data_IF_171411981754
#
_entry.id   IF_171411981754
#
_cell.length_a   1.000
_cell.length_b   1.000
_cell.length_c   1.000
_cell.angle_alpha   90.00
_cell.angle_beta   90.00
_cell.angle_gamma   90.00
#
_symmetry.space_group_name_H-M   'P 1'
#
loop_
_entity.id
_entity.type
_entity.pdbx_description
1 polymer ?
2 non-polymer ?
3 non-polymer ?
4 water ?
#
# COMPACT_ATOMS: atom_id res chain seq x y z
N UNK A 25 -19.79 5.25 2.85
CA UNK A 25 -18.83 5.87 3.84
C UNK A 25 -17.46 6.15 3.18
N UNK A 26 -17.34 5.96 1.87
CA UNK A 26 -16.08 6.16 1.10
C UNK A 26 -16.03 7.61 0.60
N UNK A 27 -14.84 8.09 0.23
CA UNK A 27 -14.59 9.48 -0.24
C UNK A 27 -14.04 9.42 -1.67
N UNK A 28 -14.59 10.25 -2.56
CA UNK A 28 -14.25 10.28 -4.00
C UNK A 28 -13.67 11.65 -4.37
N UNK A 29 -12.92 11.72 -5.48
CA UNK A 29 -12.33 12.96 -6.02
C UNK A 29 -13.44 13.86 -6.56
N UNK A 30 -13.44 15.17 -6.21
CA UNK A 30 -14.41 16.11 -6.77
C UNK A 30 -14.13 16.47 -8.24
N UNK A 31 -12.97 16.07 -8.76
CA UNK A 31 -12.52 16.34 -10.16
C UNK A 31 -12.80 15.11 -11.03
N UNK A 32 -12.11 14.00 -10.76
CA UNK A 32 -12.12 12.76 -11.58
C UNK A 32 -13.28 11.85 -11.15
N UNK A 33 -13.76 11.99 -9.92
CA UNK A 33 -14.73 11.05 -9.31
C UNK A 33 -14.08 9.74 -8.91
N UNK A 34 -12.74 9.66 -8.96
CA UNK A 34 -11.94 8.47 -8.58
C UNK A 34 -11.99 8.30 -7.06
N UNK A 35 -12.00 7.04 -6.62
CA UNK A 35 -11.99 6.66 -5.19
C UNK A 35 -10.63 7.01 -4.58
N UNK A 36 -10.64 7.71 -3.43
CA UNK A 36 -9.42 8.08 -2.68
C UNK A 36 -9.00 6.90 -1.79
N UNK A 37 -7.77 6.43 -2.02
CA UNK A 37 -7.14 5.31 -1.28
C UNK A 37 -5.80 5.81 -0.76
N UNK A 38 -5.36 5.29 0.39
CA UNK A 38 -4.03 5.56 0.97
C UNK A 38 -3.42 4.24 1.44
N UNK A 39 -2.09 4.13 1.40
CA UNK A 39 -1.33 2.93 1.80
C UNK A 39 0.11 3.25 2.18
N UNK A 40 0.87 2.24 2.61
CA UNK A 40 2.28 2.37 3.06
C UNK A 40 3.18 1.39 2.29
N UNK A 41 4.34 1.88 1.87
CA UNK A 41 5.56 1.10 1.54
C UNK A 41 6.33 0.95 2.85
N UNK A 42 6.19 -0.19 3.53
CA UNK A 42 6.77 -0.42 4.88
C UNK A 42 8.15 -1.05 4.72
N UNK A 43 9.22 -0.28 4.96
CA UNK A 43 10.62 -0.77 4.81
C UNK A 43 11.27 -0.95 6.18
N UNK A 44 12.20 -1.91 6.25
CA UNK A 44 12.99 -2.26 7.46
C UNK A 44 13.98 -1.14 7.75
N UNK A 45 14.58 -1.09 8.96
CA UNK A 45 15.60 -0.08 9.27
C UNK A 45 16.74 0.02 8.23
N UNK A 46 17.25 -1.13 7.78
CA UNK A 46 18.39 -1.22 6.81
C UNK A 46 17.95 -0.85 5.39
N UNK A 47 16.65 -0.76 5.11
CA UNK A 47 16.04 -0.40 3.80
C UNK A 47 16.34 -1.48 2.76
N UNK A 48 16.50 -2.74 3.18
CA UNK A 48 16.79 -3.90 2.29
C UNK A 48 15.48 -4.57 1.89
N UNK A 49 14.52 -4.68 2.80
CA UNK A 49 13.27 -5.47 2.60
C UNK A 49 12.03 -4.58 2.76
N UNK A 50 10.92 -4.98 2.12
CA UNK A 50 9.60 -4.28 2.12
C UNK A 50 8.52 -5.29 2.52
N UNK A 51 7.53 -4.84 3.29
CA UNK A 51 6.42 -5.68 3.81
C UNK A 51 5.36 -5.81 2.73
N UNK A 52 5.03 -7.05 2.36
CA UNK A 52 3.96 -7.35 1.37
C UNK A 52 2.92 -8.26 2.03
N UNK A 53 1.66 -8.06 1.67
CA UNK A 53 0.49 -8.86 2.14
C UNK A 53 -0.14 -9.46 0.88
N UNK A 54 -0.81 -10.60 1.04
CA UNK A 54 -1.54 -11.29 -0.05
C UNK A 54 -2.87 -10.54 -0.23
N UNK A 55 -3.27 -10.35 -1.49
CA UNK A 55 -4.59 -9.82 -1.88
C UNK A 55 -5.68 -10.67 -1.20
N UNK A 56 -6.83 -10.05 -0.92
CA UNK A 56 -8.04 -10.73 -0.39
C UNK A 56 -8.88 -11.23 -1.57
N UNK A 57 -9.00 -10.40 -2.61
CA UNK A 57 -9.69 -10.68 -3.89
C UNK A 57 -9.15 -11.97 -4.52
N UNK A 58 -7.83 -12.09 -4.65
CA UNK A 58 -7.10 -13.28 -5.20
C UNK A 58 -5.97 -13.69 -4.23
N UNK A 59 -6.04 -14.88 -3.64
CA UNK A 59 -5.22 -15.25 -2.45
C UNK A 59 -3.73 -15.47 -2.80
N UNK A 60 -3.34 -15.54 -4.08
CA UNK A 60 -1.94 -15.89 -4.47
C UNK A 60 -1.16 -14.65 -4.94
N UNK A 61 -1.84 -13.50 -5.09
CA UNK A 61 -1.24 -12.24 -5.59
C UNK A 61 -0.72 -11.46 -4.38
N UNK A 62 0.52 -10.98 -4.45
CA UNK A 62 1.17 -10.18 -3.37
C UNK A 62 1.08 -8.69 -3.67
N UNK A 63 0.61 -7.90 -2.70
CA UNK A 63 0.41 -6.43 -2.82
C UNK A 63 1.01 -5.74 -1.57
N UNK A 64 0.73 -4.46 -1.39
CA UNK A 64 1.17 -3.68 -0.19
C UNK A 64 -0.08 -3.19 0.55
N UNK A 65 0.01 -2.85 1.86
CA UNK A 65 -1.15 -2.37 2.61
C UNK A 65 -1.68 -1.02 2.10
N UNK A 66 -2.99 -0.92 1.91
CA UNK A 66 -3.67 0.27 1.34
C UNK A 66 -5.18 0.07 1.53
N UNK A 67 -5.96 1.14 1.48
CA UNK A 67 -7.43 1.06 1.60
C UNK A 67 -8.12 2.40 1.48
N UNK A 68 -9.44 2.37 1.34
CA UNK A 68 -10.31 3.55 1.16
C UNK A 68 -10.17 4.55 2.30
N UNK A 69 -10.05 5.82 1.97
CA UNK A 69 -10.19 6.96 2.92
C UNK A 69 -11.67 7.03 3.33
N UNK A 70 -11.94 7.36 4.59
CA UNK A 70 -13.31 7.46 5.16
C UNK A 70 -13.59 8.91 5.59
N UNK A 71 -14.87 9.29 5.69
CA UNK A 71 -15.38 10.69 5.71
C UNK A 71 -14.78 11.48 6.88
N UNK A 72 -14.65 10.85 8.05
CA UNK A 72 -14.20 11.53 9.30
C UNK A 72 -12.71 11.88 9.22
N UNK A 73 -11.92 11.10 8.48
CA UNK A 73 -10.43 11.08 8.53
C UNK A 73 -9.88 12.45 8.10
N UNK A 74 -8.98 13.05 8.92
CA UNK A 74 -8.49 14.41 8.68
C UNK A 74 -7.36 14.54 7.64
N UNK A 75 -6.64 13.45 7.37
CA UNK A 75 -5.50 13.41 6.42
C UNK A 75 -5.27 11.96 5.95
N UNK A 76 -4.41 11.77 4.95
CA UNK A 76 -4.13 10.46 4.29
C UNK A 76 -3.21 9.62 5.18
N UNK A 77 -2.33 10.26 5.95
CA UNK A 77 -1.43 9.54 6.91
C UNK A 77 -2.27 8.66 7.83
N UNK A 78 -3.46 9.13 8.24
CA UNK A 78 -4.39 8.44 9.16
C UNK A 78 -4.90 7.16 8.50
N UNK A 79 -5.39 7.25 7.27
CA UNK A 79 -5.85 6.09 6.46
C UNK A 79 -4.70 5.09 6.30
N UNK A 80 -3.57 5.56 5.77
CA UNK A 80 -2.37 4.73 5.50
C UNK A 80 -2.06 3.91 6.73
N UNK A 81 -1.86 4.55 7.89
CA UNK A 81 -1.38 3.86 9.13
C UNK A 81 -2.47 2.93 9.66
N UNK A 82 -3.74 3.30 9.53
CA UNK A 82 -4.89 2.46 9.96
C UNK A 82 -4.84 1.15 9.16
N UNK A 83 -4.87 1.27 7.83
CA UNK A 83 -4.87 0.14 6.86
C UNK A 83 -3.60 -0.69 7.04
N UNK A 84 -2.47 -0.06 7.32
CA UNK A 84 -1.16 -0.74 7.53
C UNK A 84 -1.28 -1.66 8.75
N UNK A 85 -1.98 -1.21 9.80
CA UNK A 85 -2.22 -2.00 11.03
C UNK A 85 -3.21 -3.14 10.74
N UNK A 86 -4.40 -2.82 10.23
CA UNK A 86 -5.50 -3.78 9.98
C UNK A 86 -5.02 -4.92 9.07
N UNK A 87 -4.39 -4.58 7.94
CA UNK A 87 -4.11 -5.54 6.84
C UNK A 87 -2.78 -6.28 7.09
N UNK A 88 -1.87 -5.73 7.90
CA UNK A 88 -0.48 -6.24 7.99
C UNK A 88 0.08 -6.20 9.42
N UNK A 89 -0.70 -5.80 10.43
CA UNK A 89 -0.23 -5.73 11.83
C UNK A 89 1.12 -5.05 11.93
N UNK A 90 1.35 -4.00 11.15
CA UNK A 90 2.63 -3.24 11.12
C UNK A 90 2.42 -1.92 11.86
N UNK A 91 3.33 -1.61 12.77
CA UNK A 91 3.41 -0.30 13.49
C UNK A 91 4.74 0.33 13.08
N UNK A 92 4.75 1.63 12.77
CA UNK A 92 6.00 2.31 12.38
C UNK A 92 5.87 3.81 12.26
N UNK A 93 6.98 4.47 11.92
CA UNK A 93 7.08 5.94 11.74
C UNK A 93 7.03 6.25 10.24
N UNK A 94 6.06 7.07 9.81
CA UNK A 94 6.01 7.64 8.43
C UNK A 94 7.19 8.61 8.28
N UNK A 95 8.13 8.30 7.38
CA UNK A 95 9.39 9.08 7.18
C UNK A 95 9.33 9.85 5.86
N UNK A 96 8.36 9.57 4.96
CA UNK A 96 8.31 10.21 3.63
C UNK A 96 6.91 10.13 3.00
N UNK A 97 6.59 11.15 2.20
CA UNK A 97 5.39 11.20 1.35
C UNK A 97 5.82 10.87 -0.09
N UNK A 98 5.35 9.74 -0.63
CA UNK A 98 5.75 9.22 -1.96
C UNK A 98 4.80 9.73 -3.06
N UNK A 99 3.96 10.71 -2.76
CA UNK A 99 3.00 11.28 -3.72
C UNK A 99 1.94 10.27 -4.17
N UNK A 100 1.23 10.56 -5.25
CA UNK A 100 0.07 9.78 -5.76
C UNK A 100 0.42 9.02 -7.04
N UNK A 101 -0.26 7.89 -7.24
CA UNK A 101 -0.28 7.04 -8.45
C UNK A 101 -1.74 6.71 -8.77
N UNK A 102 -2.05 6.47 -10.04
CA UNK A 102 -3.45 6.25 -10.48
C UNK A 102 -3.59 4.84 -11.07
N UNK A 103 -4.77 4.23 -10.88
CA UNK A 103 -5.13 2.93 -11.52
C UNK A 103 -5.71 3.22 -12.90
N UNK A 104 -4.87 3.77 -13.78
CA UNK A 104 -5.17 3.97 -15.22
C UNK A 104 -5.19 2.59 -15.87
N UNK A 105 -6.30 2.24 -16.54
CA UNK A 105 -6.69 0.86 -16.92
C UNK A 105 -7.08 0.87 -18.40
N UNK A 106 -7.39 -0.30 -19.02
CA UNK A 106 -7.58 -0.35 -20.47
C UNK A 106 -8.75 0.50 -20.97
N UNK A 107 -8.65 0.99 -22.22
CA UNK A 107 -9.60 1.93 -22.83
C UNK A 107 -9.31 3.37 -22.41
N UNK A 108 -10.24 4.28 -22.65
CA UNK A 108 -10.20 5.66 -22.15
C UNK A 108 -10.92 5.81 -20.83
N UNK A 109 -11.30 7.03 -20.46
CA UNK A 109 -12.10 7.33 -19.26
C UNK A 109 -11.22 7.57 -18.04
N UNK A 110 -11.78 8.18 -16.97
CA UNK A 110 -10.98 8.63 -15.84
C UNK A 110 -10.48 7.43 -15.04
N UNK A 111 -9.51 7.61 -14.11
CA UNK A 111 -9.07 6.50 -13.27
C UNK A 111 -10.20 6.14 -12.30
N UNK A 112 -10.16 4.91 -11.78
CA UNK A 112 -11.13 4.42 -10.78
C UNK A 112 -10.58 4.77 -9.39
N UNK A 113 -9.27 4.65 -9.20
CA UNK A 113 -8.60 4.86 -7.88
C UNK A 113 -7.47 5.90 -7.99
N UNK A 114 -7.37 6.76 -6.98
CA UNK A 114 -6.24 7.71 -6.75
C UNK A 114 -5.52 7.28 -5.47
N UNK A 115 -4.32 6.72 -5.57
CA UNK A 115 -3.57 6.16 -4.42
C UNK A 115 -2.61 7.22 -3.87
N UNK A 116 -2.65 7.45 -2.56
CA UNK A 116 -1.69 8.32 -1.82
C UNK A 116 -0.80 7.43 -0.94
N UNK A 117 0.47 7.30 -1.28
CA UNK A 117 1.42 6.38 -0.59
C UNK A 117 2.40 7.18 0.29
N UNK A 118 2.82 6.54 1.39
CA UNK A 118 3.83 7.03 2.35
C UNK A 118 4.84 5.93 2.59
N UNK A 119 6.11 6.29 2.70
CA UNK A 119 7.18 5.39 3.21
C UNK A 119 7.03 5.36 4.72
N UNK A 120 7.09 4.17 5.31
CA UNK A 120 7.03 3.96 6.78
C UNK A 120 8.27 3.15 7.17
N UNK A 121 8.92 3.49 8.27
CA UNK A 121 9.98 2.66 8.90
C UNK A 121 9.30 1.70 9.87
N UNK A 122 9.49 0.39 9.68
CA UNK A 122 8.90 -0.67 10.54
C UNK A 122 9.56 -0.59 11.91
N UNK A 123 8.78 -0.24 12.93
CA UNK A 123 9.23 -0.25 14.35
C UNK A 123 8.87 -1.60 14.97
N UNK A 124 7.67 -2.11 14.67
CA UNK A 124 7.14 -3.36 15.27
C UNK A 124 6.19 -4.07 14.29
N UNK A 125 6.32 -5.40 14.21
CA UNK A 125 5.43 -6.31 13.43
C UNK A 125 4.73 -7.27 14.40
N UNK A 126 3.42 -7.08 14.60
CA UNK A 126 2.62 -7.82 15.61
C UNK A 126 2.13 -9.12 14.97
N UNK A 127 2.16 -10.21 15.74
CA UNK A 127 1.73 -11.57 15.30
C UNK A 127 0.22 -11.58 15.05
N UNK A 128 -0.53 -10.81 15.84
CA UNK A 128 -2.01 -10.72 15.74
C UNK A 128 -2.42 -9.32 15.29
N UNK A 129 -3.43 -9.25 14.40
CA UNK A 129 -4.00 -8.01 13.82
C UNK A 129 -5.30 -8.34 13.09
N UNK A 130 -6.23 -7.38 12.90
CA UNK A 130 -7.59 -7.67 12.42
C UNK A 130 -7.76 -8.65 11.25
N UNK A 131 -6.82 -8.71 10.30
CA UNK A 131 -6.95 -9.51 9.05
C UNK A 131 -5.80 -10.53 8.94
N UNK A 132 -5.22 -10.94 10.06
CA UNK A 132 -4.08 -11.90 10.12
C UNK A 132 -4.56 -13.32 9.78
N UNK A 133 -5.87 -13.58 9.75
CA UNK A 133 -6.48 -14.87 9.36
C UNK A 133 -6.95 -14.87 7.91
N UNK A 134 -7.05 -13.70 7.28
CA UNK A 134 -7.55 -13.52 5.89
C UNK A 134 -6.39 -13.36 4.90
N UNK A 135 -5.17 -13.05 5.38
CA UNK A 135 -3.99 -12.72 4.52
C UNK A 135 -2.72 -13.33 5.10
N UNK A 136 -1.73 -13.61 4.26
CA UNK A 136 -0.33 -13.91 4.65
C UNK A 136 0.50 -12.63 4.53
N UNK A 137 1.66 -12.59 5.19
CA UNK A 137 2.55 -11.39 5.24
C UNK A 137 4.00 -11.85 5.29
N UNK A 138 4.90 -11.17 4.58
CA UNK A 138 6.31 -11.59 4.44
C UNK A 138 7.18 -10.41 3.96
N UNK A 139 8.40 -10.31 4.47
CA UNK A 139 9.45 -9.35 4.00
C UNK A 139 10.11 -9.93 2.74
N UNK A 140 10.19 -9.13 1.67
CA UNK A 140 10.84 -9.49 0.39
C UNK A 140 11.97 -8.51 0.10
N UNK A 141 13.02 -8.99 -0.57
CA UNK A 141 14.07 -8.17 -1.23
C UNK A 141 13.39 -7.31 -2.30
N UNK A 142 14.03 -6.22 -2.73
CA UNK A 142 13.50 -5.34 -3.80
C UNK A 142 13.18 -6.17 -5.05
N UNK A 143 14.14 -7.00 -5.46
CA UNK A 143 14.12 -7.85 -6.67
C UNK A 143 12.82 -8.68 -6.70
N UNK A 144 12.56 -9.43 -5.63
CA UNK A 144 11.42 -10.39 -5.56
C UNK A 144 10.10 -9.63 -5.40
N UNK A 145 10.13 -8.47 -4.73
CA UNK A 145 8.96 -7.59 -4.51
C UNK A 145 8.50 -7.02 -5.86
N UNK A 146 9.44 -6.60 -6.70
CA UNK A 146 9.19 -6.10 -8.09
C UNK A 146 8.48 -7.20 -8.90
N UNK A 147 8.97 -8.43 -8.86
CA UNK A 147 8.39 -9.56 -9.63
C UNK A 147 6.94 -9.79 -9.17
N UNK A 148 6.70 -9.69 -7.86
CA UNK A 148 5.40 -10.02 -7.22
C UNK A 148 4.32 -9.06 -7.71
N UNK A 149 4.65 -7.77 -7.86
CA UNK A 149 3.71 -6.70 -8.28
C UNK A 149 3.44 -6.81 -9.78
N UNK A 150 4.43 -7.25 -10.55
CA UNK A 150 4.27 -7.61 -11.99
C UNK A 150 3.31 -8.81 -12.06
N UNK A 151 3.66 -9.92 -11.42
CA UNK A 151 2.80 -11.13 -11.30
C UNK A 151 1.39 -10.72 -10.87
N UNK A 152 1.28 -9.81 -9.89
CA UNK A 152 0.00 -9.29 -9.34
C UNK A 152 -0.67 -8.34 -10.34
N UNK A 153 0.05 -7.90 -11.39
CA UNK A 153 -0.45 -6.98 -12.45
C UNK A 153 -0.81 -5.63 -11.81
N UNK A 154 0.09 -5.08 -10.99
CA UNK A 154 -0.14 -3.80 -10.25
C UNK A 154 1.09 -2.93 -10.41
N UNK A 155 1.33 -2.38 -11.62
CA UNK A 155 2.47 -1.50 -11.86
C UNK A 155 2.37 -0.14 -11.16
N UNK A 156 1.15 0.35 -10.87
CA UNK A 156 0.90 1.57 -10.06
C UNK A 156 1.55 1.40 -8.68
N UNK A 157 1.47 0.21 -8.09
CA UNK A 157 2.05 -0.12 -6.76
C UNK A 157 3.57 -0.23 -6.85
N UNK A 158 4.08 -0.71 -8.00
CA UNK A 158 5.53 -0.80 -8.29
C UNK A 158 6.09 0.62 -8.46
N UNK A 159 5.36 1.50 -9.15
CA UNK A 159 5.76 2.92 -9.29
C UNK A 159 6.03 3.48 -7.89
N UNK A 160 5.07 3.33 -6.98
CA UNK A 160 5.11 3.83 -5.59
C UNK A 160 6.34 3.24 -4.87
N UNK A 161 6.56 1.93 -5.01
CA UNK A 161 7.71 1.20 -4.41
C UNK A 161 9.03 1.82 -4.89
N UNK A 162 9.12 2.20 -6.17
CA UNK A 162 10.36 2.74 -6.80
C UNK A 162 10.62 4.16 -6.30
N UNK A 163 9.57 4.87 -5.87
CA UNK A 163 9.68 6.22 -5.27
C UNK A 163 10.24 6.13 -3.84
N UNK A 164 10.13 4.97 -3.17
CA UNK A 164 10.65 4.76 -1.79
C UNK A 164 12.18 4.81 -1.81
N UNK A 165 12.82 4.65 -0.65
CA UNK A 165 14.29 4.68 -0.47
C UNK A 165 14.85 3.26 -0.39
N UNK A 166 14.12 2.27 -0.91
CA UNK A 166 14.55 0.84 -0.92
C UNK A 166 15.91 0.72 -1.63
N UNK A 167 16.71 -0.26 -1.22
CA UNK A 167 18.00 -0.62 -1.89
C UNK A 167 17.71 -1.68 -2.95
N UNK A 168 18.35 -1.57 -4.12
CA UNK A 168 18.09 -2.39 -5.34
C UNK A 168 19.41 -2.92 -5.90
X LIG B 1 -11.57 -3.70 -3.78
X LIG B 1 -10.57 -3.89 -2.64
X LIG B 1 -9.63 -5.04 -2.96
X LIG B 1 -8.92 -4.81 -4.29
X LIG B 1 -9.93 -4.61 -5.41
X LIG B 1 -10.84 -3.45 -5.09
X LIG B 1 -12.38 -2.51 -3.49
X LIG B 1 -13.75 -2.57 -2.64
X LIG B 1 -13.48 -1.79 -1.36
X LIG B 1 -14.78 -1.88 -3.54
X LIG B 1 -14.08 -4.03 -2.38
X LIG B 1 -9.79 -2.66 -2.49
X LIG B 1 -9.48 -1.91 -1.08
X LIG B 1 -10.82 -1.73 -0.40
X LIG B 1 -8.53 -2.76 -0.26
X LIG B 1 -8.83 -0.58 -1.48
X LIG B 1 -8.60 -5.09 -1.93
X LIG B 1 -8.62 -6.08 -0.64
X LIG B 1 -8.71 -5.26 0.63
X LIG B 1 -7.30 -6.81 -0.74
X LIG B 1 -9.82 -6.99 -0.82
X LIG B 1 -8.12 -5.99 -4.57
X LIG B 1 -6.52 -6.02 -4.40
X LIG B 1 -6.22 -6.95 -3.25
X LIG B 1 -5.94 -6.53 -5.71
X LIG B 1 -6.09 -4.61 -4.12
X LIG B 1 -9.20 -4.32 -6.64
X LIG B 1 -9.28 -5.24 -7.97
X LIG B 1 -9.86 -4.32 -9.03
X LIG B 1 -10.15 -6.46 -7.72
X LIG B 1 -7.84 -5.62 -8.28
X LIG B 1 -11.83 -3.29 -6.17
X LIG B 1 -12.10 -1.85 -6.86
X LIG B 1 -11.30 -0.81 -6.09
X LIG B 1 -13.59 -1.61 -6.75
X LIG B 1 -11.63 -1.95 -8.31
X LIG C 1 -7.55 -2.63 1.35
#
# INVERSE_FOLDING_TARGET
>A
GGSMGKTADNHGPVRSETAREGRENQVYSPVTGARLVAGCICLTPDKKQVLMITSSAHKKRWIVPKGGVEKDEPNYETTAQRETWEEAGCIGKIVANLGTVEDMRPGGGPPRTEFHFYELEIENLLDKFPECHKRHRKLYSYTEAKQNLIDAKRPELLEALNRSAIIKDDK
>B hetero
1 IHP C1 C2 C3 C4 C5 C6 O11 P1 O21 O31 O41 O12 P2 O22 O32 O42 O13 P3 O23 O33 O43 O14 P4 O24 O34 O44 O15 P5 O25 O35 O45 O16 P6 O26 O36 O46
>C hetero
1 MG MG
#
